data_IF_011860852193
#
_entry.id   IF_011860852193
#
_cell.length_a   1.000
_cell.length_b   1.000
_cell.length_c   1.000
_cell.angle_alpha   90.00
_cell.angle_beta   90.00
_cell.angle_gamma   90.00
#
_symmetry.space_group_name_H-M   'P 1'
#
loop_
_entity.id
_entity.type
_entity.pdbx_description
1 polymer ?
#
# COMPACT_ATOMS: atom_id res chain seq x y z
N UNK A 1 -32.84 5.15 -16.86
CA UNK A 1 -32.10 3.81 -17.04
C UNK A 1 -30.58 4.47 -16.59
N UNK A 2 -30.83 5.56 -15.52
CA UNK A 2 -29.62 6.22 -15.14
C UNK A 2 -28.96 5.90 -14.34
N UNK A 3 -29.80 5.74 -13.25
CA UNK A 3 -29.40 5.94 -11.68
C UNK A 3 -28.34 4.34 -11.55
N UNK A 4 -29.36 3.03 -12.03
CA UNK A 4 -29.20 1.52 -12.29
C UNK A 4 -27.12 1.82 -12.90
N UNK A 5 -27.26 2.22 -13.78
CA UNK A 5 -25.95 2.06 -14.59
C UNK A 5 -24.84 2.97 -13.91
N UNK A 6 -24.89 4.24 -13.23
CA UNK A 6 -24.44 5.55 -12.11
C UNK A 6 -23.79 4.47 -10.98
N UNK A 7 -24.88 3.26 -10.53
CA UNK A 7 -24.31 2.50 -9.18
C UNK A 7 -23.22 1.42 -9.78
N UNK A 8 -23.41 0.64 -11.04
CA UNK A 8 -22.30 0.11 -12.00
C UNK A 8 -21.06 0.78 -12.42
N UNK A 9 -21.04 1.65 -12.45
CA UNK A 9 -19.94 2.54 -12.48
C UNK A 9 -18.95 3.02 -11.61
N UNK A 10 -20.01 3.37 -10.30
CA UNK A 10 -19.04 3.72 -9.39
C UNK A 10 -18.70 2.72 -8.44
N UNK A 11 -19.07 1.26 -8.59
CA UNK A 11 -19.26 0.45 -8.04
C UNK A 11 -17.57 -0.34 -8.79
N UNK A 12 -17.92 -0.14 -10.26
CA UNK A 12 -16.28 -0.80 -11.38
C UNK A 12 -15.20 0.41 -10.29
N UNK A 13 -15.50 1.64 -10.10
CA UNK A 13 -14.35 2.63 -9.80
C UNK A 13 -14.20 2.13 -8.25
N UNK A 14 -14.71 2.01 -8.11
CA UNK A 14 -14.31 1.59 -6.12
C UNK A 14 -13.34 0.34 -6.30
N UNK A 15 -13.90 -0.67 -7.05
CA UNK A 15 -13.10 -1.97 -7.28
C UNK A 15 -11.47 -1.54 -7.59
N UNK A 16 -11.74 -0.53 -8.78
CA UNK A 16 -10.05 -0.60 -9.64
C UNK A 16 -9.29 0.64 -8.39
N UNK A 17 -10.06 0.76 -7.89
CA UNK A 17 -9.61 2.06 -6.31
C UNK A 17 -8.96 1.13 -5.28
N UNK A 18 -9.44 0.53 -5.05
CA UNK A 18 -9.11 -0.84 -3.88
C UNK A 18 -7.82 -1.44 -4.58
N UNK A 19 -7.86 -2.11 -5.97
CA UNK A 19 -6.95 -2.78 -6.45
C UNK A 19 -5.67 -2.21 -6.50
N UNK A 20 -6.11 -0.78 -7.13
CA UNK A 20 -4.83 -0.43 -6.87
C UNK A 20 -3.95 -0.02 -5.92
N UNK A 21 -4.90 0.39 -4.80
CA UNK A 21 -4.09 0.26 -3.73
C UNK A 21 -3.48 -0.25 -3.36
N UNK A 22 -3.76 -1.51 -3.09
CA UNK A 22 -3.02 -2.61 -2.76
C UNK A 22 -2.05 -2.76 -3.73
N UNK A 23 -1.63 -2.47 -4.92
CA UNK A 23 -0.95 -2.83 -5.68
C UNK A 23 0.51 -2.05 -5.18
N UNK A 24 -0.04 -0.49 -5.26
CA UNK A 24 1.05 0.69 -4.66
C UNK A 24 1.58 0.12 -3.47
N UNK A 25 0.95 -0.58 -2.47
CA UNK A 25 1.65 -1.02 -1.16
C UNK A 25 2.68 -2.21 -1.68
N UNK A 26 2.23 -3.08 -2.25
CA UNK A 26 3.08 -4.43 -2.86
C UNK A 26 4.29 -3.88 -3.74
N UNK A 27 4.61 -2.64 -4.48
CA UNK A 27 5.54 -1.94 -5.19
C UNK A 27 6.16 -1.35 -4.08
N UNK A 28 5.77 -0.23 -3.22
CA UNK A 28 6.54 0.36 -2.42
C UNK A 28 7.27 -0.24 -1.53
N UNK A 29 6.83 -1.39 -0.62
CA UNK A 29 7.19 -2.63 -0.38
C UNK A 29 9.09 -3.39 -1.23
N UNK A 30 7.58 -3.73 -2.32
CA UNK A 30 9.27 -4.33 -3.33
C UNK A 30 10.21 -3.43 -3.46
N UNK A 31 10.16 -1.75 -3.88
CA UNK A 31 11.35 -0.79 -4.00
C UNK A 31 11.92 -0.90 -2.66
N UNK A 32 11.29 -0.34 -1.46
CA UNK A 32 11.86 -0.65 0.06
C UNK A 32 13.36 -1.85 0.56
N UNK A 33 12.75 -2.85 0.09
CA UNK A 33 13.58 -4.17 0.03
C UNK A 33 14.60 -4.22 -1.23
N UNK A 34 14.46 -3.48 -2.25
CA UNK A 34 15.50 -3.20 -3.32
C UNK A 34 16.53 -2.42 -2.71
N UNK A 35 16.16 -1.42 -1.76
CA UNK A 35 16.85 -0.17 -1.68
C UNK A 35 17.80 -0.75 0.16
N UNK A 36 17.48 -1.74 0.75
CA UNK A 36 18.42 -2.40 1.61
C UNK A 36 18.44 -4.00 1.38
N UNK A 37 19.46 -3.91 0.32
CA UNK A 37 19.77 -5.83 -0.45
C UNK A 37 20.48 -6.41 0.56
N UNK A 38 21.11 -5.72 1.57
CA UNK A 38 21.81 -6.34 2.59
C UNK A 38 21.16 -6.47 3.95
N UNK A 39 20.02 -5.77 4.30
CA UNK A 39 18.86 -5.93 5.36
C UNK A 39 18.18 -7.09 4.89
N UNK A 40 17.86 -8.38 5.66
CA UNK A 40 16.59 -9.17 5.73
C UNK A 40 15.54 -9.05 6.20
N UNK A 41 14.78 -8.15 6.11
CA UNK A 41 13.93 -6.99 6.86
C UNK A 41 12.84 -8.29 7.69
N UNK A 42 12.17 -8.90 7.03
CA UNK A 42 11.43 -10.08 7.34
C UNK A 42 12.04 -11.08 8.12
N UNK A 43 12.56 -11.25 7.77
CA UNK A 43 14.10 -12.10 8.84
C UNK A 43 14.36 -11.83 10.07
N UNK A 44 14.59 -10.33 10.12
CA UNK A 44 14.52 -8.84 11.69
C UNK A 44 13.41 -8.75 11.91
N UNK A 45 12.46 -8.75 11.67
CA UNK A 45 11.05 -8.75 12.30
C UNK A 45 10.64 -10.32 12.91
N UNK A 46 10.91 -11.56 11.99
CA UNK A 46 10.19 -13.08 12.57
C UNK A 46 11.48 -13.46 13.99
N UNK A 47 12.89 -12.66 13.79
CA UNK A 47 14.08 -12.83 15.14
C UNK A 47 13.53 -12.13 16.07
N UNK A 48 11.97 -10.90 15.93
CA UNK A 48 11.73 -10.02 17.09
C UNK A 48 12.43 -8.81 17.21
N UNK A 49 13.35 -8.24 15.97
CA UNK A 49 13.71 -6.83 16.16
C UNK A 49 12.30 -5.41 16.21
N UNK A 50 12.37 -5.93 17.18
CA UNK A 50 11.08 -4.78 17.46
C UNK A 50 11.29 -2.95 16.50
N UNK A 51 12.73 -2.52 16.35
CA UNK A 51 12.97 -1.68 15.70
C UNK A 51 12.71 -1.56 13.62
N UNK A 52 13.34 -2.59 13.37
CA UNK A 52 12.43 -3.31 12.15
C UNK A 52 11.35 -3.06 12.03
N UNK A 53 10.45 -3.46 13.04
CA UNK A 53 8.87 -3.66 12.85
C UNK A 53 8.70 -2.57 12.65
N UNK A 54 8.81 -1.24 13.27
CA UNK A 54 8.69 0.37 13.33
C UNK A 54 9.02 0.81 12.39
N UNK A 55 9.90 0.38 11.23
CA UNK A 55 10.33 0.92 10.17
C UNK A 55 9.37 0.45 9.29
N UNK A 56 9.18 -0.68 9.45
CA UNK A 56 8.13 -1.43 8.65
C UNK A 56 6.69 -1.05 8.10
N UNK A 57 6.36 -0.90 9.58
CA UNK A 57 5.14 0.07 9.82
C UNK A 57 5.10 1.40 9.38
N UNK A 58 6.15 2.14 9.51
CA UNK A 58 6.15 3.46 9.34
C UNK A 58 6.53 3.56 7.56
N UNK A 59 7.00 2.59 7.33
CA UNK A 59 6.43 2.63 5.62
C UNK A 59 5.25 2.42 4.95
N UNK A 60 4.74 1.32 5.70
CA UNK A 60 3.38 1.18 5.43
C UNK A 60 2.38 2.22 5.71
N UNK A 61 2.56 3.13 6.50
CA UNK A 61 1.86 3.75 7.06
C UNK A 61 1.91 5.37 5.83
N UNK A 62 3.59 5.70 5.74
CA UNK A 62 3.99 6.36 4.68
C UNK A 62 3.21 6.57 3.32
N UNK A 63 3.33 5.41 3.00
CA UNK A 63 2.88 5.03 1.37
C UNK A 63 1.42 5.04 1.73
N UNK A 64 0.38 4.61 2.68
CA UNK A 64 -0.71 4.83 2.61
C UNK A 64 -1.59 6.51 2.69
N UNK A 65 -0.42 7.14 3.31
CA UNK A 65 -0.81 8.42 3.33
C UNK A 65 -0.45 9.21 1.58
N UNK A 66 0.57 8.57 1.62
CA UNK A 66 0.79 9.75 -0.26
C UNK A 66 -0.16 8.94 -1.01
N UNK A 67 -0.50 7.21 -1.10
CA UNK A 67 -2.18 7.53 -1.96
C UNK A 67 -2.62 8.03 -1.78
N UNK A 68 -3.46 8.22 -0.01
CA UNK A 68 -3.92 8.96 0.20
C UNK A 68 -4.28 10.82 -0.39
N UNK A 69 -2.57 11.10 -0.51
CA UNK A 69 -2.84 12.18 -0.75
C UNK A 69 -3.15 12.42 -2.18
N UNK A 70 -2.48 11.55 -3.16
CA UNK A 70 -3.22 11.04 -4.31
C UNK A 70 -4.04 11.19 -5.03
N UNK A 71 -5.40 10.83 -4.34
CA UNK A 71 -7.22 10.34 -4.23
C UNK A 71 -7.27 11.82 -3.84
N UNK A 72 -7.15 12.43 -2.95
CA UNK A 72 -7.72 13.65 -2.19
C UNK A 72 -7.49 14.68 -3.64
N UNK A 73 -8.47 15.35 -3.66
CA UNK A 73 -8.62 16.51 -5.23
C UNK A 73 -7.73 17.91 -4.42
#
# INVERSE_FOLDING_TARGET
MDILYAYFITFGWAIVGSVSMGLGLVISLMIFNRLTPGVDEWKLIREGSIPMAIIMAAVIIACGVVVASAIRP
#
